data_IF_201928245943
#
_entry.id   IF_201928245943
#
_cell.length_a   1.000
_cell.length_b   1.000
_cell.length_c   1.000
_cell.angle_alpha   90.00
_cell.angle_beta   90.00
_cell.angle_gamma   90.00
#
_symmetry.space_group_name_H-M   'P 1'
#
loop_
_entity.id
_entity.type
_entity.pdbx_description
1 polymer ?
#
# COMPACT_ATOMS: atom_id res chain seq x y z
N UNK A 1 -5.21 21.60 -18.79
CA UNK A 1 -4.52 21.80 -17.28
C UNK A 1 -5.12 21.84 -16.02
N UNK A 2 -6.29 22.13 -15.95
CA UNK A 2 -7.17 21.60 -14.84
C UNK A 2 -7.79 20.53 -14.37
N UNK A 3 -7.90 19.76 -15.45
CA UNK A 3 -8.14 18.33 -14.65
C UNK A 3 -6.92 17.52 -13.97
N UNK A 4 -5.82 17.97 -14.95
CA UNK A 4 -4.26 17.33 -14.12
C UNK A 4 -4.05 18.16 -13.04
N UNK A 5 -4.76 19.20 -12.84
CA UNK A 5 -4.44 19.90 -11.25
C UNK A 5 -4.94 19.38 -10.64
N UNK A 6 -6.50 18.98 -10.54
CA UNK A 6 -7.44 18.23 -9.61
C UNK A 6 -6.59 16.54 -9.65
N UNK A 7 -6.71 16.28 -10.57
CA UNK A 7 -6.05 14.62 -10.02
C UNK A 7 -4.77 14.93 -9.50
N UNK A 8 -3.36 15.85 -9.49
CA UNK A 8 -2.42 15.59 -8.68
C UNK A 8 -3.02 16.23 -7.40
N UNK A 9 -3.75 16.98 -7.02
CA UNK A 9 -4.45 17.44 -5.30
C UNK A 9 -5.59 15.98 -5.16
N UNK A 10 -5.85 15.68 -5.97
CA UNK A 10 -6.33 14.11 -5.46
C UNK A 10 -5.47 12.73 -5.18
N UNK A 11 -4.49 12.78 -5.84
CA UNK A 11 -3.63 11.73 -5.34
C UNK A 11 -2.64 11.74 -4.52
N UNK A 12 -2.28 13.51 -4.22
CA UNK A 12 -1.78 13.51 -3.41
C UNK A 12 -2.53 13.40 -1.37
N UNK A 13 -3.66 14.34 -1.55
CA UNK A 13 -4.49 14.04 -0.38
C UNK A 13 -4.32 12.17 -0.06
N UNK A 14 -4.57 11.72 -0.90
CA UNK A 14 -4.76 9.64 -0.94
C UNK A 14 -2.92 9.47 -0.32
N UNK A 15 -1.95 10.12 -0.87
CA UNK A 15 -0.95 9.62 -0.38
C UNK A 15 -0.92 10.57 0.95
N UNK A 16 -0.87 11.46 1.47
CA UNK A 16 -1.10 11.79 3.13
C UNK A 16 -1.89 10.46 3.45
N UNK A 17 -2.99 10.49 3.78
CA UNK A 17 -4.01 9.67 3.66
C UNK A 17 -3.27 7.57 4.28
N UNK A 18 -2.34 7.47 3.02
CA UNK A 18 -2.07 6.47 2.97
C UNK A 18 -0.65 6.49 4.03
N UNK A 19 -0.29 7.42 3.88
CA UNK A 19 1.02 7.82 4.81
C UNK A 19 0.56 8.04 6.46
N UNK A 20 -0.31 8.76 6.61
CA UNK A 20 -0.66 8.59 7.95
C UNK A 20 -1.46 7.03 8.28
N UNK A 21 -1.94 6.27 7.42
CA UNK A 21 -2.64 5.13 8.01
C UNK A 21 -1.48 4.01 8.45
N UNK A 22 -0.40 4.07 7.45
CA UNK A 22 0.39 3.19 7.46
C UNK A 22 1.69 3.61 8.51
N UNK A 23 2.02 5.21 9.23
CA UNK A 23 2.34 5.23 10.31
C UNK A 23 1.69 4.91 11.41
N UNK A 24 0.38 4.71 11.52
CA UNK A 24 -0.19 4.71 13.02
C UNK A 24 -0.31 2.61 13.19
N UNK A 25 -0.10 1.89 11.64
CA UNK A 25 0.10 0.87 11.68
C UNK A 25 1.30 0.05 13.15
N UNK A 26 2.77 1.27 12.76
CA UNK A 26 3.03 0.77 13.81
C UNK A 26 4.45 -0.17 13.31
N UNK A 27 5.38 -0.46 13.79
CA UNK A 27 6.07 -1.88 13.97
C UNK A 27 5.50 -2.96 14.04
N UNK A 28 6.03 -3.97 12.74
CA UNK A 28 5.25 -5.10 11.96
C UNK A 28 5.85 -6.43 13.82
N UNK A 29 4.42 -6.69 14.35
CA UNK A 29 4.97 -7.63 15.79
C UNK A 29 5.42 -8.78 15.52
N UNK A 30 5.65 -9.61 16.48
CA UNK A 30 6.17 -10.71 15.95
C UNK A 30 4.81 -12.25 16.99
N UNK A 31 5.11 -13.30 16.12
CA UNK A 31 4.38 -14.42 16.44
C UNK A 31 3.29 -14.62 15.57
N UNK A 32 1.85 -14.91 15.73
CA UNK A 32 1.02 -15.25 14.60
C UNK A 32 0.52 -13.67 14.35
N UNK A 33 0.29 -12.58 15.13
CA UNK A 33 0.12 -11.34 15.27
C UNK A 33 0.11 -11.10 13.95
N UNK A 34 1.33 -11.40 13.51
CA UNK A 34 2.33 -10.62 12.27
C UNK A 34 0.62 -10.90 10.95
N UNK A 35 -0.03 -12.21 10.81
CA UNK A 35 -0.32 -12.58 9.52
C UNK A 35 -1.87 -11.45 9.45
N UNK A 36 -2.41 -11.11 10.73
CA UNK A 36 -3.76 -9.62 10.60
C UNK A 36 -3.08 -8.53 10.65
N UNK A 37 -1.97 -8.67 11.07
CA UNK A 37 -0.91 -7.04 11.16
C UNK A 37 -0.82 -6.92 9.05
N UNK A 38 -0.31 -7.99 8.71
CA UNK A 38 -0.05 -8.22 7.19
C UNK A 38 -1.29 -7.33 6.07
N UNK A 39 -2.94 -8.57 7.08
CA UNK A 39 -3.96 -8.14 6.22
C UNK A 39 -4.09 -6.60 6.21
N UNK A 40 -4.07 -5.66 7.64
CA UNK A 40 -4.06 -4.51 7.45
C UNK A 40 -3.26 -3.46 6.85
N UNK A 41 -1.74 -3.77 6.41
CA UNK A 41 -1.05 -3.68 6.02
C UNK A 41 -1.44 -3.09 4.47
N UNK A 42 -1.65 -4.33 3.84
CA UNK A 42 -2.31 -5.05 2.29
C UNK A 42 -3.62 -3.61 2.00
N UNK A 43 -4.45 -3.70 2.69
CA UNK A 43 -5.45 -3.39 2.85
C UNK A 43 -5.38 -1.43 2.26
N UNK A 44 -4.39 -0.88 3.37
CA UNK A 44 -4.18 0.19 3.38
C UNK A 44 -3.43 0.85 1.98
N UNK A 45 -2.78 -0.18 1.15
CA UNK A 45 -1.85 0.04 0.21
C UNK A 45 -3.10 -0.06 -1.45
N UNK A 46 -4.20 -1.62 -1.08
CA UNK A 46 -4.67 -1.59 -2.36
C UNK A 46 -5.89 -0.53 -2.22
N UNK A 47 -6.10 0.30 -0.60
CA UNK A 47 -7.06 1.39 -0.74
C UNK A 47 -6.69 2.40 -2.05
N UNK A 48 -5.34 2.50 -1.97
CA UNK A 48 -4.77 3.51 -2.77
C UNK A 48 -5.08 3.17 -4.45
N UNK A 49 -4.31 1.78 -4.63
CA UNK A 49 -4.72 1.18 -5.74
C UNK A 49 -5.48 1.26 -6.67
N UNK A 50 -6.65 0.67 -6.03
CA UNK A 50 -7.51 0.73 -6.23
C UNK A 50 -8.52 2.41 -7.17
N UNK A 51 -8.15 2.77 -6.62
CA UNK A 51 -8.59 4.23 -6.85
C UNK A 51 -7.78 5.10 -7.32
N UNK A 52 -6.29 5.03 -7.00
CA UNK A 52 -5.55 6.28 -7.61
C UNK A 52 -4.21 5.39 -8.01
N UNK A 53 -3.75 6.24 -8.99
CA UNK A 53 -2.25 6.17 -9.72
C UNK A 53 -1.10 6.90 -9.76
N UNK A 54 -0.18 6.06 -8.97
CA UNK A 54 0.94 7.41 -9.12
C UNK A 54 1.38 7.73 -10.51
N UNK A 55 0.97 8.86 -11.06
CA UNK A 55 1.72 8.54 -12.99
C UNK A 55 3.44 10.64 -12.21
N UNK A 56 4.04 9.52 -12.40
CA UNK A 56 5.31 10.47 -12.24
C UNK A 56 5.37 11.86 -12.88
N UNK A 57 4.84 12.44 -13.86
CA UNK A 57 4.62 13.10 -14.40
C UNK A 57 3.84 13.95 -13.45
N UNK A 58 3.03 13.59 -12.75
CA UNK A 58 2.52 14.63 -11.73
C UNK A 58 3.77 14.96 -10.39
N UNK A 59 5.05 15.01 -10.33
CA UNK A 59 5.62 14.54 -9.80
C UNK A 59 7.53 15.06 -10.69
N UNK A 60 7.43 16.24 -10.71
CA UNK A 60 8.85 16.23 -11.79
C UNK A 60 9.78 16.74 -11.00
N UNK A 61 9.89 17.20 -9.46
CA UNK A 61 10.76 17.30 -9.00
C UNK A 61 11.17 16.12 -7.76
N UNK A 62 10.40 15.33 -7.83
CA UNK A 62 11.19 13.97 -7.55
C UNK A 62 10.60 12.77 -7.89
N UNK A 63 10.97 12.17 -9.44
CA UNK A 63 10.87 11.69 -10.18
C UNK A 63 11.47 10.05 -9.90
N UNK A 64 12.71 10.42 -9.22
CA UNK A 64 12.80 8.73 -8.54
C UNK A 64 12.31 8.62 -7.56
N UNK A 65 12.08 9.36 -6.80
CA UNK A 65 11.25 8.65 -5.45
C UNK A 65 10.09 8.52 -5.62
N UNK A 66 9.19 9.48 -6.84
CA UNK A 66 8.01 8.70 -7.37
C UNK A 66 7.84 7.67 -7.94
N UNK A 67 9.04 7.04 -8.77
CA UNK A 67 9.02 5.68 -9.17
C UNK A 67 9.36 4.75 -8.42
N UNK A 68 10.28 4.64 -7.75
CA UNK A 68 10.56 3.85 -5.96
C UNK A 68 8.92 3.56 -5.47
N UNK A 69 8.70 4.86 -4.92
CA UNK A 69 6.82 4.40 -4.20
C UNK A 69 5.75 4.05 -5.04
N UNK A 70 5.87 4.37 -6.29
CA UNK A 70 5.01 3.61 -7.50
C UNK A 70 5.74 2.03 -7.33
N UNK A 71 6.74 1.32 -7.24
CA UNK A 71 7.15 0.00 -7.40
C UNK A 71 6.67 -0.47 -6.18
N UNK A 72 7.13 -0.05 -5.00
CA UNK A 72 6.61 -0.57 -3.60
C UNK A 72 5.22 -0.55 -3.89
N UNK A 73 4.25 0.26 -4.04
CA UNK A 73 2.67 0.32 -3.89
C UNK A 73 2.15 -1.18 -5.09
N UNK A 74 2.79 -1.50 -6.57
CA UNK A 74 2.77 -2.42 -7.25
C UNK A 74 2.85 -3.39 -6.44
N UNK A 75 4.25 -3.52 -6.00
CA UNK A 75 4.94 -4.72 -5.46
C UNK A 75 3.42 -5.40 -4.15
N UNK A 76 3.41 -4.46 -3.22
CA UNK A 76 2.27 -4.65 -2.23
C UNK A 76 0.80 -4.29 -2.80
N UNK A 77 0.80 -4.53 -4.06
CA UNK A 77 -0.55 -4.05 -4.15
C UNK A 77 -1.57 -5.70 -4.85
N UNK A 78 -2.74 -5.55 -5.42
CA UNK A 78 -3.33 -6.53 -5.93
C UNK A 78 -2.59 -7.34 -7.31
N UNK A 79 -1.94 -8.64 -7.12
CA UNK A 79 -1.59 -9.25 -8.43
C UNK A 79 -2.22 -10.75 -8.32
N UNK A 80 -2.60 -11.20 -9.21
CA UNK A 80 -3.17 -12.71 -9.65
C UNK A 80 -2.17 -13.67 -8.93
N UNK A 81 -0.94 -13.66 -9.80
CA UNK A 81 0.30 -14.45 -9.11
C UNK A 81 1.08 -13.67 -7.50
N UNK A 82 0.81 -12.25 -7.68
CA UNK A 82 1.47 -11.71 -6.24
C UNK A 82 0.88 -12.16 -5.01
N UNK A 83 1.25 -11.34 -4.03
CA UNK A 83 0.50 -12.15 -2.64
C UNK A 83 -0.77 -11.88 -2.25
N UNK A 84 -1.30 -10.41 -2.71
CA UNK A 84 -2.95 -10.04 -2.59
C UNK A 84 -3.34 -10.58 -3.92
N UNK A 85 -3.86 -11.77 -3.72
CA UNK A 85 -4.99 -11.33 -4.82
C UNK A 85 -6.43 -11.61 -4.79
N UNK A 86 -7.14 -10.42 -3.60
CA UNK A 86 -8.26 -10.25 -3.44
C UNK A 86 -8.08 -9.44 -4.77
N UNK A 87 -9.60 -9.18 -5.64
CA UNK A 87 -10.13 -9.25 -6.61
C UNK A 87 -10.42 -7.30 -6.54
N UNK A 88 -10.57 -6.11 -7.31
CA UNK A 88 -10.33 -4.91 -7.49
C UNK A 88 -11.90 -4.72 -6.51
N UNK A 89 -11.69 -3.77 -5.06
CA UNK A 89 -12.81 -3.56 -4.16
C UNK A 89 -13.13 -4.52 -3.58
N UNK A 90 -12.44 -5.77 -3.56
CA UNK A 90 -12.49 -6.53 -2.26
C UNK A 90 -11.59 -5.99 -1.31
N UNK A 91 -11.67 -6.61 0.33
CA UNK A 91 -10.83 -6.40 1.43
C UNK A 91 -9.92 -7.77 1.23
N UNK A 92 -8.23 -7.15 1.38
CA UNK A 92 -7.59 -8.18 1.61
C UNK A 92 -8.11 -8.65 3.05
N UNK A 93 -7.91 -10.41 3.00
CA UNK A 93 -8.47 -10.87 4.07
C UNK A 93 -7.44 -12.30 4.35
N UNK A 94 -6.80 -12.91 5.10
CA UNK A 94 -6.28 -14.14 5.60
C UNK A 94 -6.40 -15.21 3.95
N UNK A 95 -7.55 -15.37 3.33
CA UNK A 95 -7.82 -16.62 2.50
C UNK A 95 -7.62 -16.18 1.32
N UNK A 96 -6.92 -14.35 0.82
CA UNK A 96 -6.55 -14.57 -0.31
C UNK A 96 -5.43 -13.22 -0.15
N UNK A 97 -4.53 -13.40 0.83
CA UNK A 97 -3.31 -13.23 0.94
C UNK A 97 -2.67 -14.42 1.00
N UNK A 98 -1.34 -14.48 0.28
CA UNK A 98 -0.98 -15.84 -0.29
C UNK A 98 0.69 -15.93 0.57
N UNK A 99 1.03 -16.42 0.50
CA UNK A 99 2.49 -16.81 1.16
C UNK A 99 2.97 -18.29 0.88
N UNK A 100 4.17 -18.70 1.28
CA UNK A 100 4.81 -19.69 0.99
C UNK A 100 6.03 -19.89 0.26
N UNK A 101 6.41 -20.64 -0.62
CA UNK A 101 7.68 -21.15 -1.20
C UNK A 101 8.71 -21.59 0.26
N UNK A 102 8.06 -22.69 1.21
CA UNK A 102 8.76 -22.76 2.35
C UNK A 102 9.14 -24.35 2.36
N UNK A 103 10.27 -25.17 2.38
CA UNK A 103 10.55 -26.56 2.35
C UNK A 103 9.30 -27.39 1.65
N UNK A 104 8.86 -27.47 0.77
CA UNK A 104 8.46 -27.77 -0.38
C UNK A 104 7.08 -27.09 -0.24
N UNK A 105 6.27 -26.86 0.68
CA UNK A 105 5.18 -26.41 0.70
C UNK A 105 5.16 -25.30 -0.13
N UNK A 106 4.32 -25.62 -1.30
CA UNK A 106 3.96 -25.38 -2.35
C UNK A 106 2.88 -23.33 -1.56
N UNK A 107 3.01 -22.31 -2.30
CA UNK A 107 1.98 -21.06 -2.11
C UNK A 107 0.79 -21.33 -1.73
N UNK A 108 -0.07 -21.10 -0.50
CA UNK A 108 -1.18 -21.27 -0.04
C UNK A 108 -1.48 -20.07 1.04
N UNK A 109 -2.84 -19.98 1.10
CA UNK A 109 -3.29 -18.73 2.02
C UNK A 109 -2.78 -18.53 3.39
N UNK A 110 -2.35 -16.84 3.74
CA UNK A 110 -2.38 -16.86 5.01
C UNK A 110 -3.10 -17.50 6.19
N UNK A 111 -4.70 -17.62 6.34
CA UNK A 111 -5.34 -18.80 6.72
C UNK A 111 -4.70 -20.12 7.17
N UNK A 112 -4.30 -20.84 5.89
CA UNK A 112 -3.69 -22.01 6.08
C UNK A 112 -2.55 -22.31 6.94
N UNK A 113 -1.14 -20.83 6.40
CA UNK A 113 -0.41 -20.85 7.41
C UNK A 113 -0.10 -20.33 8.83
N UNK A 114 -1.58 -19.24 9.20
CA UNK A 114 -1.84 -19.32 10.56
C UNK A 114 -1.96 -20.27 11.59
N UNK A 115 -2.64 -21.14 10.64
CA UNK A 115 -2.86 -22.76 11.58
C UNK A 115 -1.92 -23.29 11.37
N UNK A 116 -1.05 -23.39 10.74
CA UNK A 116 0.22 -24.78 10.26
C UNK A 116 0.49 -24.56 11.69
N UNK A 117 1.09 -26.25 11.62
CA UNK A 117 1.25 -26.60 13.51
C UNK A 117 2.90 -26.37 13.57
N UNK A 118 3.80 -26.74 12.43
CA UNK A 118 5.10 -26.70 12.30
C UNK A 118 5.75 -25.56 12.59
N UNK A 119 6.32 -25.59 13.82
CA UNK A 119 7.18 -24.49 14.31
C UNK A 119 8.38 -23.43 13.13
N UNK A 120 8.95 -24.55 12.49
CA UNK A 120 10.21 -24.21 11.59
C UNK A 120 9.58 -23.25 10.52
N UNK A 121 8.32 -24.29 9.78
CA UNK A 121 7.62 -23.33 9.21
C UNK A 121 6.89 -22.01 8.96
N UNK A 122 6.38 -22.29 10.15
CA UNK A 122 5.72 -20.89 10.85
C UNK A 122 6.94 -20.30 11.02
N UNK A 123 7.82 -19.59 11.35
CA UNK A 123 8.85 -18.41 11.70
C UNK A 123 9.28 -18.39 10.68
N UNK A 124 9.38 -19.48 9.00
CA UNK A 124 9.98 -18.71 8.22
C UNK A 124 8.79 -17.94 7.36
N UNK A 125 7.70 -18.45 7.69
CA UNK A 125 6.57 -17.73 7.14
C UNK A 125 6.69 -15.80 7.81
N UNK A 126 6.35 -16.56 9.11
CA UNK A 126 6.34 -14.91 9.60
C UNK A 126 7.53 -14.26 10.00
N UNK A 127 9.02 -14.86 9.62
CA UNK A 127 9.86 -13.34 9.07
C UNK A 127 9.80 -13.43 7.80
N UNK A 128 9.43 -14.09 6.53
CA UNK A 128 9.31 -13.65 5.40
C UNK A 128 7.78 -12.35 5.21
N UNK A 129 6.86 -12.67 5.82
CA UNK A 129 6.27 -11.38 5.55
C UNK A 129 6.27 -10.12 6.89
N UNK A 130 7.15 -10.12 8.03
CA UNK A 130 8.21 -9.11 8.60
C UNK A 130 8.91 -8.99 7.66
N UNK A 131 9.99 -9.12 6.90
CA UNK A 131 10.92 -8.16 6.05
C UNK A 131 10.16 -7.96 5.27
N UNK A 132 9.37 -8.67 4.36
CA UNK A 132 8.00 -7.68 3.33
C UNK A 132 7.60 -6.47 3.43
N UNK A 133 7.03 -6.64 4.55
CA UNK A 133 6.56 -5.42 5.29
C UNK A 133 7.75 -4.01 6.45
N UNK A 134 8.57 -4.84 6.13
CA UNK A 134 9.83 -4.01 6.61
C UNK A 134 10.19 -3.33 5.78
N UNK A 135 10.62 -3.75 4.40
CA UNK A 135 11.31 -3.47 3.50
C UNK A 135 10.36 -2.33 2.75
N UNK A 136 9.06 -2.86 2.77
CA UNK A 136 7.95 -1.13 1.94
C UNK A 136 7.47 -0.49 2.86
N UNK A 137 6.53 -0.58 3.62
CA UNK A 137 6.22 0.03 5.17
C UNK A 137 7.07 1.56 5.56
N UNK A 138 8.29 1.82 5.67
CA UNK A 138 9.47 2.42 6.21
C UNK A 138 9.65 3.56 4.83
N UNK A 139 10.22 2.64 4.24
CA UNK A 139 10.59 3.49 2.63
C UNK A 139 8.92 3.75 1.92
N UNK A 140 7.86 3.47 1.52
CA UNK A 140 6.73 4.21 1.53
C UNK A 140 6.37 5.31 2.48
N UNK A 141 6.61 5.43 3.82
CA UNK A 141 6.38 6.43 4.61
C UNK A 141 7.32 7.90 4.10
N UNK A 142 8.82 7.40 4.36
CA UNK A 142 9.52 8.26 3.42
C UNK A 142 9.72 8.68 2.17
N UNK A 143 9.49 7.90 1.42
CA UNK A 143 9.03 8.54 0.02
C UNK A 143 7.70 8.93 -0.19
N UNK A 144 6.61 8.72 0.09
CA UNK A 144 5.89 9.66 0.21
C UNK A 144 5.90 11.38 1.11
N UNK A 145 6.62 11.09 2.35
CA UNK A 145 7.29 12.42 2.19
C UNK A 145 7.64 13.43 1.63
N UNK A 146 8.81 12.64 0.96
CA UNK A 146 9.61 13.59 0.06
C UNK A 146 8.72 13.97 -1.12
N UNK A 147 7.73 12.97 -1.78
CA UNK A 147 6.75 13.67 -2.65
C UNK A 147 6.46 14.59 -2.83
N UNK A 148 5.54 14.66 -1.12
CA UNK A 148 4.59 15.21 -0.54
C UNK A 148 5.14 17.18 0.04
N UNK A 149 6.58 16.70 0.06
CA UNK A 149 7.41 18.51 0.48
C UNK A 149 7.95 19.25 -0.31
N UNK A 150 8.25 17.77 -1.54
CA UNK A 150 9.36 18.80 -2.70
C UNK A 150 8.07 19.07 -3.57
N UNK A 151 7.09 18.85 -3.58
CA UNK A 151 5.99 18.69 -4.53
C UNK A 151 4.80 19.71 -4.10
N UNK A 152 4.57 21.00 -5.03
CA UNK A 152 4.08 21.84 -4.44
C UNK A 152 2.39 21.41 -4.79
N UNK A 153 1.88 21.19 -3.78
CA UNK A 153 -0.19 21.11 -4.24
C UNK A 153 -0.34 22.36 -5.11
N UNK A 154 -1.38 21.85 -5.92
CA UNK A 154 -1.77 23.40 -7.16
C UNK A 154 -2.56 24.23 -6.12
N UNK A 155 -2.12 25.59 -6.03
CA UNK A 155 -3.14 26.63 -4.96
C UNK A 155 -4.27 27.32 -5.94
N UNK A 156 -4.90 26.96 -6.81
CA UNK A 156 -5.65 27.22 -7.67
C UNK A 156 -7.09 27.88 -7.05
N UNK A 157 -8.05 28.83 -6.27
CA UNK A 157 -8.84 28.66 -6.52
C UNK A 157 -9.78 27.86 -7.15
N UNK A 158 -9.90 27.79 -8.30
CA UNK A 158 -10.91 26.58 -9.61
C UNK A 158 -10.90 25.46 -8.63
N UNK A 159 -9.22 25.27 -8.32
CA UNK A 159 -8.88 23.42 -7.96
C UNK A 159 -9.85 23.28 -6.94
N UNK A 160 -9.81 23.75 -6.03
CA UNK A 160 -10.31 24.35 -4.56
C UNK A 160 -11.95 24.28 -4.60
N UNK A 161 -12.55 24.96 -5.56
CA UNK A 161 -13.94 25.47 -6.24
C UNK A 161 -14.52 23.65 -6.22
N UNK A 162 -13.77 23.17 -7.09
CA UNK A 162 -14.31 21.89 -8.01
C UNK A 162 -13.81 20.82 -6.81
N UNK A 163 -13.21 20.66 -5.83
CA UNK A 163 -13.02 19.86 -4.85
C UNK A 163 -14.09 20.15 -3.96
N UNK A 164 -14.66 21.42 -3.24
CA UNK A 164 -15.38 21.61 -2.46
C UNK A 164 -17.24 20.96 -3.51
N UNK A 165 -17.08 21.05 -4.50
CA UNK A 165 -18.56 20.93 -5.38
C UNK A 165 -18.51 19.28 -5.56
N UNK A 166 -17.56 18.02 -5.63
CA UNK A 166 -17.03 17.15 -5.54
C UNK A 166 -17.53 16.39 -4.16
N UNK A 167 -17.16 16.65 -2.83
CA UNK A 167 -16.91 16.59 -1.46
C UNK A 167 -18.95 16.95 -1.04
N UNK A 168 -19.52 17.68 -1.22
CA UNK A 168 -20.84 17.92 -1.30
C UNK A 168 -21.91 16.89 -2.22
N UNK A 169 -21.58 16.26 -3.11
CA UNK A 169 -22.14 15.31 -3.77
C UNK A 169 -22.06 13.32 -3.41
N UNK A 170 -21.77 13.22 -2.42
CA UNK A 170 -21.14 11.63 -1.83
C UNK A 170 -22.10 12.00 -0.55
#
# INVERSE_FOLDING_TARGET
MFKKAINKVETMNQLEQMQKELSKLGPAPNGKEIYDYAVKFFNIIVKFQDNFALNIDMFPKTVKSAETLRLHITNAGRNEYGWVRAKRGEPVTLHNLYLGNVYGIWTNTAAFFKEYSEKDVQQIIQNQIKSFVNSHREPMINLISEVLQKNNKPDNILVKSAMKMKSNTK
#
